data_IF_021032333736
#
_entry.id   IF_021032333736
#
_cell.length_a   1.000
_cell.length_b   1.000
_cell.length_c   1.000
_cell.angle_alpha   90.00
_cell.angle_beta   90.00
_cell.angle_gamma   90.00
#
_symmetry.space_group_name_H-M   'P 1'
#
loop_
_entity.id
_entity.type
_entity.pdbx_description
1 polymer ?
#
# COMPACT_ATOMS: atom_id res chain seq x y z
N UNK A 1 -16.96 6.97 8.43
CA UNK A 1 -15.98 6.07 7.88
C UNK A 1 -14.81 7.16 7.29
N UNK A 2 -13.77 6.91 7.96
CA UNK A 2 -12.16 7.52 7.83
C UNK A 2 -11.64 6.99 6.31
N UNK A 3 -12.02 7.63 5.32
CA UNK A 3 -11.95 6.59 3.96
C UNK A 3 -10.47 6.00 3.81
N UNK A 4 -10.36 4.92 2.94
CA UNK A 4 -9.27 3.65 3.05
C UNK A 4 -7.82 4.82 2.70
N UNK A 5 -7.75 6.05 2.32
CA UNK A 5 -7.05 6.65 2.21
C UNK A 5 -6.32 7.35 3.77
N UNK A 6 -7.08 7.85 4.85
CA UNK A 6 -6.86 7.96 5.62
C UNK A 6 -6.00 6.99 6.70
N UNK A 7 -6.71 5.74 6.64
CA UNK A 7 -5.36 4.58 7.19
C UNK A 7 -4.54 4.49 6.71
N UNK A 8 -3.90 4.90 5.33
CA UNK A 8 -2.90 4.74 4.32
C UNK A 8 -2.13 6.08 4.72
N UNK A 9 -2.57 6.97 5.40
CA UNK A 9 -1.35 8.32 5.70
C UNK A 9 -1.28 8.80 7.11
N UNK A 10 -1.68 7.63 7.71
CA UNK A 10 -1.75 7.80 9.59
C UNK A 10 -0.90 6.45 9.97
N UNK A 11 -0.11 5.88 8.61
CA UNK A 11 0.85 4.70 9.29
C UNK A 11 1.96 5.81 9.42
N UNK A 12 2.96 5.23 10.96
CA UNK A 12 4.36 5.90 10.86
C UNK A 12 5.14 5.63 10.09
N UNK A 13 5.16 6.23 8.85
CA UNK A 13 6.32 6.35 7.73
C UNK A 13 7.82 6.24 8.16
N UNK A 14 7.81 7.24 9.08
CA UNK A 14 9.41 7.70 9.54
C UNK A 14 9.98 6.61 10.58
N UNK A 15 9.16 5.90 11.49
CA UNK A 15 9.25 4.42 12.08
C UNK A 15 9.88 3.42 11.56
N UNK A 16 9.23 3.18 10.13
CA UNK A 16 10.05 2.48 9.12
C UNK A 16 11.51 2.58 8.56
N UNK A 17 12.42 3.96 8.92
CA UNK A 17 13.46 4.17 8.77
C UNK A 17 13.33 5.44 7.60
N UNK A 18 14.74 6.13 7.23
CA UNK A 18 14.90 6.84 6.02
C UNK A 18 14.54 6.55 4.47
N UNK A 19 14.22 7.41 3.78
CA UNK A 19 14.15 7.21 2.43
C UNK A 19 15.35 6.05 1.56
N UNK A 20 16.34 6.02 2.15
CA UNK A 20 17.74 5.83 1.30
C UNK A 20 17.91 4.79 2.44
N UNK A 21 17.89 4.55 3.26
CA UNK A 21 17.38 2.87 3.85
C UNK A 21 16.58 1.62 3.26
N UNK A 22 15.30 2.81 3.05
CA UNK A 22 14.37 1.59 2.16
C UNK A 22 14.34 1.69 0.56
N UNK A 23 15.30 2.75 0.11
CA UNK A 23 15.82 2.17 -1.43
C UNK A 23 16.56 1.42 -1.51
N UNK A 24 18.10 1.07 -0.10
CA UNK A 24 18.57 0.37 0.18
C UNK A 24 18.02 -1.28 0.13
N UNK A 25 17.08 -1.34 0.96
CA UNK A 25 16.55 -2.46 1.75
C UNK A 25 15.70 -3.04 0.24
N UNK A 26 14.92 -2.53 -0.76
CA UNK A 26 14.13 -2.77 -1.42
C UNK A 26 15.43 -3.23 -3.08
N UNK A 27 17.18 -2.75 -2.88
CA UNK A 27 18.10 -3.20 -3.75
C UNK A 27 18.48 -4.67 -3.40
N UNK A 28 18.22 -4.91 -2.36
CA UNK A 28 19.16 -5.76 -1.19
C UNK A 28 18.01 -7.00 -1.34
N UNK A 29 16.79 -6.36 -1.31
CA UNK A 29 15.57 -7.69 -1.72
C UNK A 29 15.07 -8.09 -3.27
N UNK A 30 15.62 -7.15 -3.88
CA UNK A 30 15.46 -7.43 -5.56
C UNK A 30 16.74 -8.16 -5.87
N UNK A 31 17.82 -8.16 -5.05
CA UNK A 31 18.66 -9.11 -5.76
C UNK A 31 18.48 -10.41 -5.18
N UNK A 32 18.08 -10.68 -4.45
CA UNK A 32 17.37 -12.23 -3.71
C UNK A 32 15.82 -12.76 -3.71
N UNK A 33 16.30 -14.03 -4.54
CA UNK A 33 14.61 -15.02 -4.60
C UNK A 33 14.25 -14.55 -3.36
N UNK A 34 15.21 -15.67 -2.38
CA UNK A 34 14.14 -16.04 -0.76
C UNK A 34 14.17 -14.80 -0.15
N UNK A 35 14.85 -13.51 -0.35
CA UNK A 35 14.22 -12.01 0.16
C UNK A 35 12.79 -11.60 -0.28
N UNK A 36 12.70 -11.99 -1.61
CA UNK A 36 11.63 -11.38 -2.77
C UNK A 36 10.71 -12.36 -2.13
N UNK A 37 10.80 -13.69 -1.79
CA UNK A 37 9.45 -14.68 -1.38
C UNK A 37 8.87 -14.34 0.26
N UNK A 38 10.42 -13.63 1.13
CA UNK A 38 9.75 -13.29 2.14
C UNK A 38 9.00 -12.33 2.19
N UNK A 39 9.77 -11.05 1.37
CA UNK A 39 8.73 -10.13 1.13
C UNK A 39 7.21 -10.09 0.65
N UNK A 40 7.23 -11.08 0.05
CA UNK A 40 5.78 -11.16 -0.87
C UNK A 40 4.74 -11.80 0.45
N UNK A 41 5.43 -12.49 1.37
CA UNK A 41 4.34 -13.28 2.16
C UNK A 41 4.49 -12.08 3.66
N UNK A 42 5.23 -10.88 3.67
CA UNK A 42 5.15 -10.13 4.62
C UNK A 42 3.75 -9.16 4.00
N UNK A 43 3.67 -8.88 2.84
CA UNK A 43 2.83 -8.03 2.10
C UNK A 43 1.33 -9.06 2.16
N UNK A 44 1.48 -10.23 2.05
CA UNK A 44 0.01 -10.92 2.32
C UNK A 44 -0.19 -11.17 3.81
N UNK A 45 0.83 -10.48 4.89
CA UNK A 45 0.46 -10.39 6.30
C UNK A 45 -0.23 -9.12 6.27
N UNK A 46 0.45 -7.58 5.40
CA UNK A 46 -0.26 -6.58 5.64
C UNK A 46 -1.84 -6.62 5.03
N UNK A 47 -1.99 -7.58 3.74
CA UNK A 47 -3.92 -7.47 3.61
C UNK A 47 -4.57 -8.18 4.37
N UNK A 48 -4.29 -9.01 5.31
CA UNK A 48 -4.60 -9.74 6.19
C UNK A 48 -5.16 -9.05 7.07
N UNK A 49 -4.25 -8.20 7.61
CA UNK A 49 -4.40 -7.50 8.57
C UNK A 49 -5.35 -6.00 8.33
N UNK A 50 -5.04 -5.41 6.51
CA UNK A 50 -6.30 -4.66 6.55
C UNK A 50 -7.60 -5.32 6.87
N UNK A 51 -7.67 -6.76 5.62
CA UNK A 51 -9.11 -7.05 5.93
C UNK A 51 -9.79 -7.86 7.60
N UNK A 52 -8.42 -7.77 8.09
CA UNK A 52 -9.40 -8.20 9.67
C UNK A 52 -9.90 -6.72 10.56
N UNK A 53 -8.96 -5.76 10.23
CA UNK A 53 -9.18 -4.51 10.31
C UNK A 53 -10.46 -3.72 9.94
N UNK A 54 -11.14 -4.25 8.63
CA UNK A 54 -12.71 -3.93 7.86
C UNK A 54 -13.44 -4.75 8.32
N UNK A 55 -13.01 -6.07 8.77
CA UNK A 55 -14.40 -7.17 9.31
C UNK A 55 -14.25 -6.43 10.59
N UNK A 56 -13.40 -6.03 11.67
CA UNK A 56 -13.75 -5.72 12.97
C UNK A 56 -15.15 -4.59 12.81
N UNK A 57 -14.87 -3.52 11.77
CA UNK A 57 -15.90 -2.89 11.69
C UNK A 57 -17.22 -3.33 10.88
N UNK A 58 -17.39 -4.51 10.65
CA UNK A 58 -18.76 -4.64 9.98
C UNK A 58 -18.61 -5.29 8.72
N UNK A 59 -17.66 -4.74 8.04
CA UNK A 59 -17.57 -4.86 6.51
C UNK A 59 -17.84 -6.49 6.21
N UNK A 60 -18.73 -6.83 5.16
CA UNK A 60 -18.83 -7.84 4.63
C UNK A 60 -17.17 -9.04 4.05
N UNK A 61 -17.66 -9.99 4.69
CA UNK A 61 -16.09 -10.83 4.52
C UNK A 61 -15.83 -10.31 3.03
N UNK A 62 -15.82 -10.68 1.39
CA UNK A 62 -15.75 -10.67 0.32
C UNK A 62 -15.41 -9.01 -0.12
N UNK A 63 -16.04 -8.07 1.04
CA UNK A 63 -15.48 -7.03 0.64
C UNK A 63 -14.44 -6.51 1.24
N UNK A 64 -14.19 -7.54 2.51
CA UNK A 64 -12.98 -7.02 3.15
C UNK A 64 -11.33 -7.27 2.51
N UNK A 65 -11.61 -8.78 1.89
CA UNK A 65 -11.03 -9.44 1.09
C UNK A 65 -10.43 -8.31 -0.10
N UNK A 66 -11.42 -8.08 -0.65
CA UNK A 66 -11.19 -7.40 -2.18
C UNK A 66 -10.67 -5.55 -1.58
N UNK A 67 -10.95 -5.01 -0.54
CA UNK A 67 -10.68 -3.54 0.10
C UNK A 67 -9.17 -3.50 0.71
N UNK A 68 -8.83 -4.97 1.19
CA UNK A 68 -7.46 -5.42 1.40
C UNK A 68 -6.52 -5.74 0.75
N UNK A 69 -6.72 -6.27 -0.55
CA UNK A 69 -5.97 -6.15 -1.82
C UNK A 69 -5.76 -4.91 -2.48
N UNK A 70 -6.88 -4.15 -2.47
CA UNK A 70 -6.82 -2.91 -3.58
C UNK A 70 -6.15 -1.90 -2.50
N UNK A 71 -5.63 -2.03 -1.19
CA UNK A 71 -4.99 -1.14 -0.47
C UNK A 71 -3.88 -1.35 -0.21
N UNK A 72 -3.53 -3.00 -0.37
CA UNK A 72 -1.95 -3.42 -0.75
C UNK A 72 -1.58 -3.02 -2.07
N UNK A 73 -2.57 -3.01 -3.03
CA UNK A 73 -1.65 -2.46 -4.20
C UNK A 73 -1.51 -0.87 -4.56
N UNK A 74 -2.69 -0.18 -3.81
CA UNK A 74 -2.16 1.29 -3.47
C UNK A 74 -0.60 1.52 -2.89
N UNK A 75 -1.03 0.48 -1.52
CA UNK A 75 0.50 0.99 -1.09
C UNK A 75 1.87 0.75 -1.93
N UNK A 76 2.15 -0.73 -2.13
CA UNK A 76 2.82 -0.90 -3.18
C UNK A 76 2.90 -0.09 -3.79
N UNK A 77 2.34 0.78 -4.77
CA UNK A 77 2.78 2.14 -5.76
C UNK A 77 2.87 2.84 -5.55
N UNK A 78 2.58 3.34 -4.50
CA UNK A 78 2.61 4.99 -3.74
C UNK A 78 4.22 4.45 -2.91
N UNK A 79 4.62 3.37 -2.69
CA UNK A 79 6.04 3.12 -1.62
C UNK A 79 7.22 3.22 -2.60
N UNK A 80 6.48 2.52 -3.91
CA UNK A 80 7.79 2.56 -5.18
C UNK A 80 7.67 4.30 -5.36
N UNK A 81 6.73 5.03 -6.17
CA UNK A 81 7.10 5.93 -6.53
C UNK A 81 7.50 6.80 -5.08
N UNK A 82 7.45 6.75 -3.90
CA UNK A 82 8.24 7.78 -3.31
C UNK A 82 9.51 7.53 -2.87
N UNK A 83 10.16 5.82 -3.46
CA UNK A 83 11.44 5.74 -3.40
C UNK A 83 11.87 6.03 -5.06
N UNK A 84 11.21 6.46 -5.55
CA UNK A 84 11.86 6.78 -7.25
C UNK A 84 11.93 8.35 -7.08
N UNK A 85 11.36 9.08 -6.35
CA UNK A 85 10.84 10.54 -6.50
C UNK A 85 11.85 11.42 -5.59
N UNK A 86 12.74 12.04 -6.50
CA UNK A 86 14.12 13.22 -5.84
C UNK A 86 13.25 13.84 -4.61
N UNK A 87 12.30 14.69 -5.30
CA UNK A 87 11.50 15.96 -4.07
C UNK A 87 10.46 15.68 -3.50
N UNK A 88 10.06 14.40 -2.67
CA UNK A 88 9.25 13.77 -2.20
C UNK A 88 9.43 13.40 -1.07
N UNK A 89 9.84 14.18 0.30
CA UNK A 89 9.92 13.54 1.62
C UNK A 89 9.24 12.60 2.14
N UNK A 90 7.36 12.95 1.83
CA UNK A 90 6.29 12.45 2.56
C UNK A 90 5.56 11.92 1.47
N UNK A 91 5.57 10.51 1.71
CA UNK A 91 4.74 9.16 1.44
C UNK A 91 3.31 9.46 0.80
N UNK A 92 2.61 10.59 1.58
CA UNK A 92 1.48 10.69 1.78
C UNK A 92 0.77 11.21 0.38
N UNK A 93 1.61 11.94 -0.64
CA UNK A 93 1.33 12.62 -1.57
C UNK A 93 1.30 11.40 -2.44
N UNK A 94 2.27 10.26 -2.89
CA UNK A 94 2.05 9.24 -3.10
C UNK A 94 0.95 8.15 -3.45
N UNK A 95 0.91 8.36 -2.18
CA UNK A 95 -0.72 7.50 -1.24
C UNK A 95 -1.75 8.17 -2.03
N UNK A 96 -2.02 9.62 -1.89
CA UNK A 96 -3.09 9.89 -2.44
C UNK A 96 -3.37 10.11 -3.85
N UNK A 97 -2.21 9.83 -4.69
CA UNK A 97 -2.11 9.76 -5.85
C UNK A 97 -2.67 8.47 -6.28
N UNK A 98 -1.76 7.30 -6.43
CA UNK A 98 -2.31 6.26 -6.15
C UNK A 98 -3.62 5.72 -5.79
N UNK A 99 -4.56 6.46 -4.70
CA UNK A 99 -5.65 6.04 -4.77
C UNK A 99 -6.70 6.63 -5.71
N UNK A 100 -6.24 8.35 -5.94
CA UNK A 100 -7.28 8.84 -7.19
C UNK A 100 -6.96 7.84 -8.51
N UNK A 101 -5.65 7.29 -8.91
CA UNK A 101 -5.96 6.50 -10.01
C UNK A 101 -6.39 5.10 -9.85
N UNK A 102 -6.25 4.54 -9.18
CA UNK A 102 -7.64 3.16 -8.48
C UNK A 102 -8.97 3.94 -8.57
N UNK A 103 -9.18 4.74 -8.14
CA UNK A 103 -10.65 5.34 -8.22
C UNK A 103 -11.24 5.47 -9.75
N UNK A 104 -10.27 6.11 -10.53
CA UNK A 104 -10.40 6.60 -11.61
C UNK A 104 -10.66 5.64 -12.67
N UNK A 105 -9.83 4.35 -12.10
CA UNK A 105 -9.82 2.97 -13.19
C UNK A 105 -11.05 2.63 -12.61
N UNK A 106 -11.74 2.35 -11.65
CA UNK A 106 -13.26 1.55 -11.69
C UNK A 106 -14.55 2.29 -11.75
N UNK A 107 -14.01 3.58 -11.62
CA UNK A 107 -15.13 4.63 -12.29
C UNK A 107 -15.22 4.39 -14.28
N UNK A 108 -13.53 4.10 -14.67
CA UNK A 108 -14.16 4.09 -15.98
C UNK A 108 -14.52 2.62 -16.33
N UNK A 109 -14.15 1.66 -15.67
CA UNK A 109 -14.97 0.36 -16.00
C UNK A 109 -15.99 0.27 -15.67
N UNK A 110 -16.54 0.65 -14.30
CA UNK A 110 -18.46 0.68 -14.52
C UNK A 110 -19.03 1.30 -15.39
N UNK A 111 -18.00 2.43 -16.31
CA UNK A 111 -19.08 3.08 -17.05
C UNK A 111 -18.89 2.91 -18.67
N UNK A 112 -18.14 1.40 -19.08
CA UNK A 112 -18.45 1.04 -20.10
C UNK A 112 -19.28 -0.37 -19.86
#
# INVERSE_FOLDING_TARGET
>A
MPPLGVALTTLDWEAIGTREAQRHRQLVIADSPELTERELVKYNGFAAAFADGLGRRGVEADTCILAAQAGLAVFRTAYRRWLDEADHEDIAAPVRAALAELRALVTAVSAS
#
